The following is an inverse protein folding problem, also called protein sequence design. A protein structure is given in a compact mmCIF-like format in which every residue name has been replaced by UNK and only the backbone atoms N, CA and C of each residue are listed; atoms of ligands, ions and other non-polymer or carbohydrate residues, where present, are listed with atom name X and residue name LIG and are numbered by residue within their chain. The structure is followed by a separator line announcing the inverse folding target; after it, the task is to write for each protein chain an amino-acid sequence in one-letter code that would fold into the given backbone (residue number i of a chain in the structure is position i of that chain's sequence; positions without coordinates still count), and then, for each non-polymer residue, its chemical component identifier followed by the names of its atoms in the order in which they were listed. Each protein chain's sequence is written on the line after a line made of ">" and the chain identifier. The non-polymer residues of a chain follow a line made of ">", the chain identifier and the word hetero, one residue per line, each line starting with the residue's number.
data_IF_341184044127
#
_entry.id   IF_341184044127
#
_cell.length_a   1.000
_cell.length_b   1.000
_cell.length_c   1.000
_cell.angle_alpha   90.00
_cell.angle_beta   90.00
_cell.angle_gamma   90.00
#
_symmetry.space_group_name_H-M   'P 1'
#
loop_
_entity.id
_entity.type
_entity.pdbx_description
1 polymer ?
#
# COMPACT_ATOMS: atom_id res chain seq x y z
N UNK A 1 15.69 -62.84 -23.66
CA UNK A 1 16.78 -61.68 -23.33
C UNK A 1 15.99 -60.24 -23.69
N UNK A 2 15.94 -59.23 -22.65
CA UNK A 2 15.47 -58.45 -22.97
C UNK A 2 16.82 -57.16 -22.60
N UNK A 3 17.24 -56.06 -23.57
CA UNK A 3 18.30 -55.22 -22.92
C UNK A 3 18.07 -54.50 -21.81
N UNK A 4 18.86 -54.26 -21.53
CA UNK A 4 18.92 -53.08 -19.75
C UNK A 4 18.47 -51.58 -20.01
N UNK A 5 18.01 -51.07 -19.16
CA UNK A 5 17.32 -49.97 -19.37
C UNK A 5 18.71 -49.11 -18.89
N UNK A 6 18.74 -47.54 -19.28
CA UNK A 6 19.78 -46.94 -18.70
C UNK A 6 19.57 -46.56 -17.44
N UNK A 7 20.76 -46.27 -17.01
CA UNK A 7 20.94 -45.37 -15.27
C UNK A 7 20.38 -44.07 -14.87
N UNK A 8 19.96 -43.56 -14.37
CA UNK A 8 20.16 -41.79 -14.34
C UNK A 8 21.53 -41.32 -13.83
N UNK A 9 21.88 -40.31 -14.56
CA UNK A 9 22.96 -39.55 -14.00
C UNK A 9 22.87 -38.75 -13.04
N UNK A 10 24.00 -38.79 -12.17
CA UNK A 10 23.62 -38.38 -10.66
C UNK A 10 23.93 -36.53 -11.05
N UNK A 11 23.51 -35.63 -10.80
CA UNK A 11 23.19 -34.77 -10.77
C UNK A 11 24.24 -34.23 -9.44
N UNK A 12 25.16 -33.20 -10.14
CA UNK A 12 25.61 -32.25 -9.15
C UNK A 12 25.40 -31.52 -7.52
N UNK A 13 25.89 -31.27 -6.65
CA UNK A 13 25.31 -30.47 -5.83
C UNK A 13 24.90 -29.27 -6.01
N UNK A 14 23.87 -28.50 -6.04
CA UNK A 14 23.83 -26.90 -5.75
C UNK A 14 24.26 -26.55 -4.91
N UNK A 15 25.12 -25.76 -4.62
CA UNK A 15 25.75 -24.75 -3.32
C UNK A 15 24.62 -23.51 -3.32
N UNK A 16 23.71 -23.27 -3.61
CA UNK A 16 23.11 -21.63 -3.16
C UNK A 16 22.87 -21.48 -1.72
N UNK A 17 23.32 -20.50 -1.48
CA UNK A 17 22.60 -19.71 0.10
C UNK A 17 21.04 -19.16 -0.69
N UNK A 18 20.13 -19.31 -0.03
CA UNK A 18 19.30 -18.59 -0.20
C UNK A 18 19.51 -16.96 0.40
N UNK A 19 19.72 -16.54 -0.83
CA UNK A 19 20.06 -14.78 -1.18
C UNK A 19 18.38 -14.10 -1.08
N UNK A 20 18.03 -13.06 0.60
CA UNK A 20 16.91 -12.05 0.03
C UNK A 20 16.97 -11.56 -1.57
N UNK A 21 16.90 -12.09 -2.35
CA UNK A 21 16.57 -11.01 -3.72
C UNK A 21 15.34 -10.74 -4.08
N UNK A 22 15.17 -9.35 -4.62
CA UNK A 22 14.36 -8.26 -4.60
C UNK A 22 13.22 -9.30 -5.20
N UNK A 23 12.07 -8.78 -4.38
CA UNK A 23 11.14 -9.38 -5.42
C UNK A 23 10.47 -8.99 -6.89
N UNK A 24 10.83 -9.27 -7.83
CA UNK A 24 10.41 -9.09 -9.39
C UNK A 24 10.42 -7.69 -9.64
N UNK A 25 11.61 -6.80 -10.45
CA UNK A 25 11.22 -5.78 -10.90
C UNK A 25 10.44 -6.19 -12.05
N UNK A 26 9.58 -5.34 -11.55
CA UNK A 26 8.37 -4.80 -13.40
C UNK A 26 9.58 -4.49 -13.82
N UNK A 27 9.45 -4.89 -15.02
CA UNK A 27 10.51 -4.19 -16.72
C UNK A 27 9.78 -2.99 -16.87
N UNK A 28 10.42 -1.75 -15.41
CA UNK A 28 10.69 -0.94 -16.16
C UNK A 28 11.12 -0.71 -17.56
N UNK A 29 10.77 -0.45 -18.82
CA UNK A 29 11.56 -0.15 -20.27
C UNK A 29 12.23 1.51 -19.27
N UNK A 30 14.04 1.14 -18.80
CA UNK A 30 14.74 2.35 -18.53
C UNK A 30 15.51 2.71 -19.87
N UNK A 31 14.78 3.23 -20.44
CA UNK A 31 15.11 3.93 -21.21
C UNK A 31 15.70 5.48 -20.39
N UNK A 32 16.58 5.38 -19.57
CA UNK A 32 17.88 6.72 -19.61
C UNK A 32 17.71 7.75 -20.71
N UNK A 33 17.20 8.98 -20.94
CA UNK A 33 17.70 10.05 -21.65
C UNK A 33 18.51 10.31 -20.46
N UNK A 34 19.96 10.62 -20.77
CA UNK A 34 21.37 11.25 -20.61
C UNK A 34 20.36 13.04 -20.54
N UNK A 35 20.50 13.04 -19.23
CA UNK A 35 20.71 14.63 -18.91
C UNK A 35 19.16 15.58 -18.71
N UNK A 36 17.90 14.70 -18.21
CA UNK A 36 17.10 15.63 -17.19
C UNK A 36 17.33 16.08 -15.44
N UNK A 37 18.31 16.71 -15.56
CA UNK A 37 18.34 17.17 -14.18
C UNK A 37 17.27 17.47 -13.26
N UNK A 38 16.81 16.41 -12.81
CA UNK A 38 15.26 16.08 -11.74
C UNK A 38 16.32 16.31 -10.32
N UNK A 39 16.24 18.22 -10.08
CA UNK A 39 16.60 19.10 -8.80
C UNK A 39 15.45 17.82 -8.09
N UNK A 40 16.66 17.67 -6.94
CA UNK A 40 15.96 16.67 -5.96
C UNK A 40 15.08 18.05 -5.43
N UNK A 41 13.62 17.28 -5.15
CA UNK A 41 12.30 18.18 -5.01
C UNK A 41 13.14 18.93 -3.79
N UNK A 42 13.35 19.98 -3.84
CA UNK A 42 14.00 20.80 -2.24
C UNK A 42 12.73 20.31 -1.29
N UNK A 43 13.50 20.47 0.36
CA UNK A 43 13.46 20.16 1.32
C UNK A 43 11.66 19.72 1.34
N UNK A 44 11.02 18.19 0.94
CA UNK A 44 9.73 18.63 1.04
C UNK A 44 9.07 18.36 2.05
N UNK A 45 8.03 19.88 2.52
CA UNK A 45 7.32 19.73 3.50
C UNK A 45 6.25 18.45 3.59
N UNK A 46 6.01 17.68 4.01
CA UNK A 46 4.98 16.81 3.99
C UNK A 46 3.82 17.29 5.05
N UNK A 47 2.79 17.53 4.26
CA UNK A 47 1.42 17.51 5.73
C UNK A 47 1.16 16.30 6.01
N UNK A 48 0.46 15.63 7.48
CA UNK A 48 -0.08 14.55 7.16
C UNK A 48 -0.92 14.78 8.21
N UNK A 49 -3.02 14.76 7.86
CA UNK A 49 -3.70 14.97 8.53
C UNK A 49 -3.83 13.49 8.60
N UNK A 50 -4.13 13.27 10.06
CA UNK A 50 -4.22 11.78 10.53
C UNK A 50 -3.26 11.05 10.75
N UNK A 51 -2.81 10.96 11.93
CA UNK A 51 -1.28 10.31 12.06
C UNK A 51 -1.79 8.93 12.95
N UNK A 52 -2.58 7.94 11.88
CA UNK A 52 -3.23 6.73 12.66
C UNK A 52 -1.97 5.68 12.21
N UNK A 53 -2.97 4.15 12.40
CA UNK A 53 -1.79 3.10 12.39
C UNK A 53 -1.35 3.32 10.45
N UNK A 54 -2.35 4.03 9.47
CA UNK A 54 -1.59 3.88 8.23
C UNK A 54 -1.41 4.91 7.79
N UNK A 55 -1.16 5.80 8.20
CA UNK A 55 0.20 7.16 8.15
C UNK A 55 1.53 6.76 8.87
N UNK A 56 1.16 5.88 9.77
CA UNK A 56 2.85 5.79 10.38
C UNK A 56 3.36 4.39 9.80
N UNK A 57 2.43 3.59 9.15
CA UNK A 57 2.84 2.51 8.28
C UNK A 57 3.42 2.91 6.66
N UNK A 58 3.25 4.05 6.15
CA UNK A 58 3.15 4.12 5.29
C UNK A 58 4.57 5.72 5.76
N UNK A 59 5.00 6.53 6.08
CA UNK A 59 5.46 7.46 6.46
C UNK A 59 7.40 6.61 7.36
N UNK A 60 6.73 5.60 8.36
CA UNK A 60 7.99 5.53 8.92
C UNK A 60 9.07 4.97 8.34
N UNK A 61 8.69 3.82 7.38
CA UNK A 61 9.55 3.70 6.13
C UNK A 61 10.21 4.35 5.52
N UNK A 62 9.68 5.52 5.40
CA UNK A 62 10.54 6.89 4.23
C UNK A 62 10.99 7.33 5.13
N UNK A 63 10.65 7.53 6.58
CA UNK A 63 11.95 8.42 7.27
C UNK A 63 12.92 7.68 7.18
N UNK A 64 12.77 6.47 7.67
CA UNK A 64 14.04 5.14 8.07
C UNK A 64 15.10 5.51 6.52
N UNK A 65 14.05 5.05 5.71
CA UNK A 65 15.11 5.12 3.71
C UNK A 65 15.61 6.54 3.84
N UNK A 66 15.48 7.67 4.46
CA UNK A 66 15.75 9.08 4.36
C UNK A 66 15.10 9.68 2.97
N UNK A 67 14.74 9.06 2.59
CA UNK A 67 13.38 9.84 1.24
C UNK A 67 12.92 10.45 1.88
N UNK A 68 12.00 11.36 3.20
CA UNK A 68 11.55 11.98 3.71
C UNK A 68 12.57 12.22 5.08
N UNK A 69 12.72 13.14 5.13
CA UNK A 69 13.37 13.77 6.11
C UNK A 69 12.20 14.41 7.76
N UNK A 70 12.80 13.49 8.57
CA UNK A 70 11.65 13.94 10.06
C UNK A 70 11.34 15.45 10.43
N UNK A 71 11.82 16.09 10.11
CA UNK A 71 11.99 17.68 10.75
C UNK A 71 11.35 18.23 8.94
N UNK A 72 10.86 17.98 7.99
CA UNK A 72 10.32 18.23 6.68
C UNK A 72 8.95 17.87 6.92
N UNK A 73 8.44 16.86 8.16
CA UNK A 73 7.08 16.11 8.41
C UNK A 73 6.76 17.23 9.53
N UNK A 74 4.91 17.55 9.22
CA UNK A 74 4.10 18.37 9.96
C UNK A 74 3.27 17.52 9.70
N UNK A 75 2.83 16.67 11.12
CA UNK A 75 1.58 16.09 11.53
C UNK A 75 0.75 16.17 12.27
N UNK A 76 -0.63 16.40 11.80
CA UNK A 76 -1.94 16.53 12.65
C UNK A 76 -2.90 15.39 13.45
N UNK A 77 -3.09 16.02 14.63
CA UNK A 77 -4.25 14.64 15.33
C UNK A 77 -5.30 15.22 15.79
N UNK A 78 -6.24 14.80 16.09
CA UNK A 78 -7.21 15.34 16.84
C UNK A 78 -7.35 15.52 18.47
N UNK A 79 -6.36 15.21 19.13
CA UNK A 79 -5.98 15.99 20.58
C UNK A 79 -4.49 16.35 21.06
N UNK A 80 -4.19 17.07 21.78
CA UNK A 80 -2.90 17.26 22.74
C UNK A 80 -2.27 16.42 23.15
N UNK A 81 -3.07 15.23 23.89
CA UNK A 81 -2.45 14.28 24.52
C UNK A 81 -2.07 13.26 23.25
N UNK A 82 -2.67 12.87 22.28
CA UNK A 82 -1.91 12.29 21.09
C UNK A 82 -1.36 12.69 20.22
N UNK A 83 -0.85 13.61 20.37
CA UNK A 83 -0.05 14.80 19.12
C UNK A 83 1.62 14.99 20.29
N UNK A 84 1.45 14.54 21.85
CA UNK A 84 2.31 14.96 22.79
C UNK A 84 2.31 12.94 22.56
N UNK A 85 2.30 12.62 22.81
CA UNK A 85 2.49 10.63 22.71
C UNK A 85 3.42 10.54 21.72
N UNK A 86 2.79 10.78 20.57
CA UNK A 86 3.27 10.54 19.16
C UNK A 86 4.42 11.45 18.87
N UNK A 87 4.94 12.78 19.09
CA UNK A 87 5.77 13.26 19.15
C UNK A 87 6.80 12.78 20.24
N UNK A 88 6.76 12.45 21.62
CA UNK A 88 7.77 11.54 21.94
C UNK A 88 8.05 10.08 21.74
N UNK A 89 6.87 9.32 20.96
CA UNK A 89 7.55 7.95 20.75
C UNK A 89 8.52 8.20 19.24
N UNK A 90 8.20 9.03 18.00
CA UNK A 90 8.27 8.83 16.94
C UNK A 90 9.46 10.22 16.50
N UNK A 91 9.75 11.01 17.05
CA UNK A 91 10.79 12.48 17.26
C UNK A 91 10.29 13.29 16.01
N UNK A 92 8.97 13.30 15.60
CA UNK A 92 8.52 14.40 15.03
C UNK A 92 7.55 15.51 15.16
N UNK A 93 7.29 16.20 14.45
CA UNK A 93 6.27 17.48 14.81
C UNK A 93 5.10 17.07 15.08
N UNK A 94 4.20 17.16 16.04
CA UNK A 94 2.83 16.20 15.50
C UNK A 94 2.23 17.35 16.62
N UNK A 95 1.21 18.04 16.47
CA UNK A 95 0.57 18.86 16.85
C UNK A 95 -1.20 18.88 16.85
N UNK A 96 -2.00 19.69 17.70
CA UNK A 96 -3.54 19.64 17.34
C UNK A 96 -3.85 20.56 16.91
N UNK A 97 -2.56 21.65 16.06
CA UNK A 97 -3.39 22.75 15.04
C UNK A 97 -2.84 22.09 13.62
N UNK A 98 -3.91 22.18 13.34
CA UNK A 98 -3.98 21.90 11.65
C UNK A 98 -2.98 22.86 10.90
N UNK A 99 -2.61 23.70 11.24
CA UNK A 99 -2.33 25.04 10.47
C UNK A 99 -1.27 24.42 9.74
N UNK A 100 -0.23 23.99 10.41
CA UNK A 100 1.33 23.33 9.77
C UNK A 100 1.45 22.76 8.87
N UNK A 101 0.08 21.94 9.01
CA UNK A 101 0.47 20.72 7.62
C UNK A 101 -0.77 20.91 6.53
N UNK A 102 -1.77 21.92 6.87
CA UNK A 102 -2.16 22.10 5.66
C UNK A 102 -1.37 23.41 4.69
N UNK A 103 -0.72 23.80 5.17
CA UNK A 103 0.12 24.75 4.56
C UNK A 103 1.44 23.88 3.83
N UNK A 104 1.56 22.63 3.94
CA UNK A 104 2.34 21.74 3.17
C UNK A 104 2.16 21.93 1.81
N UNK A 105 3.13 21.67 0.30
CA UNK A 105 3.24 21.73 -0.85
C UNK A 105 2.48 20.23 -1.10
N UNK A 106 2.72 19.10 0.04
CA UNK A 106 2.21 17.79 -0.21
C UNK A 106 1.52 17.10 0.85
N UNK A 107 0.40 16.86 0.87
CA UNK A 107 -0.36 16.26 1.91
C UNK A 107 -1.01 14.69 2.03
N UNK A 108 -0.56 14.46 2.79
CA UNK A 108 -0.90 12.62 3.19
C UNK A 108 -2.47 12.95 4.08
N UNK A 109 -3.78 12.87 3.86
CA UNK A 109 -5.52 12.77 4.15
C UNK A 109 -5.18 11.26 5.01
N UNK A 110 -5.38 10.74 6.11
CA UNK A 110 -5.12 9.75 6.31
C UNK A 110 -6.11 9.87 7.85
N UNK A 111 -7.01 10.46 7.35
CA UNK A 111 -8.15 10.54 9.00
C UNK A 111 -9.35 8.82 8.51
N UNK A 112 -9.88 9.10 9.41
CA UNK A 112 -11.29 8.24 9.05
C UNK A 112 -12.43 9.22 8.18
N UNK A 113 -12.54 8.35 7.38
CA UNK A 113 -13.97 8.98 6.74
C UNK A 113 -15.07 9.58 7.45
N UNK A 114 -15.33 9.46 8.72
CA UNK A 114 -16.19 10.27 9.76
C UNK A 114 -15.93 11.34 9.67
N UNK A 115 -14.57 12.15 9.54
CA UNK A 115 -13.80 13.38 10.34
C UNK A 115 -13.46 13.60 8.79
N UNK A 116 -13.80 13.74 7.71
CA UNK A 116 -13.60 13.79 6.63
C UNK A 116 -13.85 15.89 6.19
N UNK A 117 -14.70 15.46 6.43
CA UNK A 117 -16.18 17.45 6.65
C UNK A 117 -14.86 17.91 7.36
N UNK A 118 -14.93 17.65 8.77
CA UNK A 118 -13.74 18.49 9.69
C UNK A 118 -12.85 18.58 9.35
N UNK A 119 -11.64 18.09 9.02
CA UNK A 119 -10.83 18.02 8.12
C UNK A 119 -11.02 19.15 6.75
N UNK A 120 -11.52 18.95 5.91
CA UNK A 120 -12.30 19.96 4.81
C UNK A 120 -12.38 21.19 5.14
N UNK A 121 -13.38 21.41 6.31
CA UNK A 121 -13.47 22.78 7.42
C UNK A 121 -11.93 23.59 7.56
N UNK A 122 -11.60 22.59 8.03
CA UNK A 122 -10.21 23.27 8.70
C UNK A 122 -9.22 23.42 7.50
N UNK A 123 -8.94 22.71 6.21
CA UNK A 123 -8.23 23.40 5.08
C UNK A 123 -8.54 24.83 4.73
N UNK A 124 -9.83 25.17 4.64
CA UNK A 124 -10.59 25.73 3.89
C UNK A 124 -10.04 27.64 4.56
N UNK A 125 -9.77 27.38 5.38
CA UNK A 125 -9.65 28.64 6.37
C UNK A 125 -7.26 29.29 6.85
N UNK A 126 -7.09 28.33 5.61
CA UNK A 126 -5.46 27.89 5.55
C UNK A 126 -4.70 28.16 4.10
N UNK A 127 -4.15 29.30 4.44
CA UNK A 127 -3.74 29.83 2.95
C UNK A 127 -2.78 28.87 2.54
N UNK A 128 -2.53 27.94 1.53
CA UNK A 128 -1.28 27.11 0.86
C UNK A 128 -0.35 27.90 0.57
N UNK A 129 1.60 27.28 1.25
CA UNK A 129 2.48 28.02 1.05
C UNK A 129 3.30 27.49 0.53
N UNK A 130 2.34 27.21 -0.92
CA UNK A 130 3.40 26.74 -2.60
C UNK A 130 3.56 28.68 -2.97
N UNK A 131 4.55 28.80 -2.12
CA UNK A 131 4.99 30.22 -3.02
C UNK A 131 5.46 30.42 -4.57
N UNK A 132 4.10 31.47 -4.51
CA UNK A 132 4.88 32.17 -6.00
C UNK A 132 6.14 32.05 -5.93
N UNK A 133 7.22 31.64 -7.34
CA UNK A 133 8.21 32.02 -7.32
C UNK A 133 8.30 33.71 -7.26
N UNK A 134 9.65 34.06 -6.43
CA UNK A 134 10.20 34.76 -5.75
C UNK A 134 9.79 36.20 -7.34
N UNK A 135 8.80 36.84 -7.44
CA UNK A 135 8.99 38.16 -8.44
C UNK A 135 10.01 38.63 -8.58
N UNK A 136 11.03 38.14 -9.53
CA UNK A 136 12.05 38.75 -10.26
C UNK A 136 11.33 40.89 -10.22
N UNK A 137 12.17 41.58 -8.94
CA UNK A 137 11.58 42.91 -9.57
C UNK A 137 12.01 43.49 -10.79
N UNK A 138 10.58 43.88 -11.66
CA UNK A 138 10.25 44.04 -13.02
C UNK A 138 9.13 43.70 -14.21
N UNK A 139 8.04 43.09 -13.44
CA UNK A 139 7.14 42.72 -14.53
C UNK A 139 5.99 43.92 -13.78
N UNK A 140 5.51 44.04 -15.23
CA UNK A 140 4.12 45.80 -15.58
C UNK A 140 3.16 45.11 -14.43
N UNK A 141 2.27 46.12 -14.04
CA UNK A 141 0.65 45.64 -13.17
C UNK A 141 0.16 45.50 -14.30
N UNK A 142 -0.27 44.35 -14.70
CA UNK A 142 -0.98 43.71 -15.32
C UNK A 142 -1.63 42.57 -16.01
N UNK A 143 -0.39 41.61 -15.70
CA UNK A 143 -0.26 40.19 -15.45
C UNK A 143 -1.73 40.06 -14.44
N UNK A 144 -3.01 38.78 -15.22
CA UNK A 144 -3.39 38.04 -14.64
C UNK A 144 -2.55 37.53 -13.81
N UNK A 145 -2.72 37.05 -11.98
CA UNK A 145 -1.88 36.09 -11.06
C UNK A 145 -2.45 35.27 -11.70
N UNK A 146 -1.55 34.57 -12.21
CA UNK A 146 -1.74 32.71 -12.68
C UNK A 146 -1.91 32.49 -11.14
N UNK A 147 -2.83 31.33 -10.79
CA UNK A 147 -2.51 31.08 -9.45
C UNK A 147 -1.23 30.24 -9.08
N UNK A 148 -0.48 30.19 -8.51
CA UNK A 148 0.29 29.24 -8.21
C UNK A 148 0.19 27.90 -8.02
N UNK A 149 1.23 26.98 -8.19
CA UNK A 149 0.82 25.22 -8.63
C UNK A 149 -0.10 25.45 -7.46
N UNK A 150 -0.80 24.20 -7.31
CA UNK A 150 -1.98 24.16 -6.28
C UNK A 150 -0.90 22.80 -5.87
N UNK A 151 -1.50 22.66 -4.44
CA UNK A 151 -0.28 21.83 -3.72
C UNK A 151 -1.35 20.13 -3.74
N UNK A 152 -0.26 19.25 -3.43
CA UNK A 152 -0.54 17.81 -4.21
C UNK A 152 -1.07 17.48 -2.89
N UNK A 153 -2.82 16.59 -2.50
CA UNK A 153 -3.39 16.01 -1.42
C UNK A 153 -3.86 14.43 -2.10
N UNK A 154 -2.66 13.72 -1.29
CA UNK A 154 -2.57 12.29 -1.48
C UNK A 154 -3.75 11.73 -0.36
N UNK A 155 -4.55 11.02 -0.49
CA UNK A 155 -5.88 10.64 0.40
C UNK A 155 -5.64 8.98 0.22
N UNK A 156 -5.41 8.77 1.35
CA UNK A 156 -5.51 7.14 1.82
C UNK A 156 -6.47 6.53 2.31
N UNK A 157 -8.03 7.61 2.35
CA UNK A 157 -9.46 6.77 2.90
C UNK A 157 -10.23 5.88 1.94
N UNK A 158 -10.68 5.25 2.81
CA UNK A 158 -11.01 4.32 1.86
C UNK A 158 -12.65 4.54 1.41
N UNK A 159 -13.29 3.77 0.37
CA UNK A 159 -14.39 4.57 0.28
C UNK A 159 -14.58 5.80 -0.45
N UNK A 160 -13.64 6.95 -0.56
CA UNK A 160 -13.79 8.05 -0.56
C UNK A 160 -13.29 8.22 -2.29
N UNK A 161 -14.18 8.98 -3.58
CA UNK A 161 -13.94 9.32 -4.48
C UNK A 161 -13.06 10.19 -5.03
N UNK A 162 -12.69 10.76 -6.03
CA UNK A 162 -11.72 11.55 -6.11
C UNK A 162 -12.75 12.64 -6.37
N UNK A 163 -13.96 12.33 -7.29
CA UNK A 163 -14.79 13.72 -7.44
C UNK A 163 -15.17 14.09 -5.86
N UNK A 164 -15.80 13.72 -5.10
CA UNK A 164 -15.58 13.86 -3.11
C UNK A 164 -14.99 14.81 -2.95
N UNK A 165 -13.73 13.85 -3.14
CA UNK A 165 -12.57 14.36 -2.88
C UNK A 165 -11.98 16.09 -3.32
N UNK A 166 -12.27 15.92 -4.65
CA UNK A 166 -11.71 17.02 -5.65
C UNK A 166 -12.93 18.11 -4.76
N UNK A 167 -14.81 18.28 -4.91
CA UNK A 167 -15.40 18.72 -4.05
C UNK A 167 -15.17 19.33 -2.81
N UNK A 168 -14.21 18.50 -1.69
CA UNK A 168 -14.02 19.58 -0.35
C UNK A 168 -12.59 20.01 -0.60
N UNK A 169 -11.84 19.81 -1.62
CA UNK A 169 -10.96 20.29 -1.39
C UNK A 169 -10.53 20.76 -2.70
N UNK A 170 -11.18 21.81 -3.26
CA UNK A 170 -11.42 22.64 -4.47
C UNK A 170 -9.52 23.11 -5.34
N UNK A 171 -8.70 23.64 -4.00
CA UNK A 171 -7.37 24.31 -4.35
C UNK A 171 -6.10 22.97 -4.46
N UNK A 172 -6.76 21.83 -4.30
CA UNK A 172 -5.75 20.79 -4.20
C UNK A 172 -6.06 20.14 -5.40
N UNK A 173 -4.76 19.44 -6.28
CA UNK A 173 -4.36 18.37 -7.18
C UNK A 173 -5.09 17.23 -5.91
N UNK A 174 -5.62 16.33 -6.62
CA UNK A 174 -5.95 14.79 -5.89
C UNK A 174 -5.36 13.72 -6.25
N UNK A 175 -5.01 12.96 -5.83
CA UNK A 175 -4.22 11.37 -5.70
C UNK A 175 -5.02 10.32 -4.61
N UNK A 176 -6.16 9.60 -5.27
CA UNK A 176 -6.54 8.75 -4.53
C UNK A 176 -5.58 7.43 -4.39
N UNK A 177 -5.22 7.10 -3.17
CA UNK A 177 -4.50 6.04 -2.75
C UNK A 177 -5.30 5.21 -2.05
N UNK A 178 -5.10 3.61 -2.12
CA UNK A 178 -5.25 2.38 -1.83
C UNK A 178 -4.54 1.40 -0.93
N UNK A 179 -3.65 1.94 -0.15
CA UNK A 179 -2.71 0.88 0.44
C UNK A 179 -3.43 -0.09 1.18
N UNK A 180 -2.03 -1.03 1.64
CA UNK A 180 -2.83 -1.96 2.51
C UNK A 180 -1.86 -1.81 3.81
N UNK A 181 -2.27 -3.05 4.45
CA UNK A 181 -1.33 -3.53 6.30
C UNK A 181 -0.17 -3.78 6.10
N UNK A 182 0.06 -4.79 5.23
CA UNK A 182 1.55 -5.41 4.89
C UNK A 182 2.31 -4.60 4.42
N UNK A 183 1.90 -3.32 3.99
CA UNK A 183 3.31 -1.87 4.15
C UNK A 183 4.03 -1.99 5.76
N UNK A 184 3.49 -2.15 6.65
CA UNK A 184 4.38 -1.98 7.89
C UNK A 184 5.82 -3.09 7.45
N UNK A 185 5.48 -3.90 7.09
CA UNK A 185 6.31 -4.86 6.67
C UNK A 185 7.46 -4.43 5.18
N UNK A 186 6.88 -3.78 4.34
CA UNK A 186 7.38 -3.59 3.16
C UNK A 186 6.79 -4.32 2.03
N UNK A 187 6.04 -4.95 2.40
CA UNK A 187 5.40 -6.00 1.09
C UNK A 187 4.25 -5.62 1.32
N UNK A 188 3.65 -4.33 1.08
CA UNK A 188 1.93 -3.62 0.74
C UNK A 188 2.01 -3.82 -0.84
N UNK A 189 0.57 -3.58 -1.05
CA UNK A 189 0.11 -3.14 -2.58
C UNK A 189 -0.41 -2.19 -2.24
N UNK A 190 -0.35 -0.67 -3.27
CA UNK A 190 -0.63 0.40 -2.97
C UNK A 190 -1.61 0.43 -4.47
N UNK A 191 -3.16 0.35 -4.77
CA UNK A 191 -3.52 1.34 -5.66
C UNK A 191 -3.60 2.77 -6.01
N UNK A 192 -3.31 3.34 -7.26
CA UNK A 192 -3.01 4.79 -7.07
C UNK A 192 -4.40 5.13 -8.50
N UNK A 193 -4.91 5.70 -8.08
CA UNK A 193 -5.68 6.32 -9.00
C UNK A 193 -5.73 7.99 -8.65
N UNK A 194 -5.39 9.09 -10.53
CA UNK A 194 -5.46 10.10 -10.43
C UNK A 194 -6.47 11.10 -10.75
N UNK A 195 -6.35 12.17 -9.96
CA UNK A 195 -6.97 13.48 -10.32
C UNK A 195 -6.83 14.15 -11.49
N UNK A 196 -7.55 15.24 -11.75
CA UNK A 196 -6.71 15.82 -12.66
C UNK A 196 -5.58 17.11 -12.67
N UNK A 197 -5.00 17.18 -13.65
CA UNK A 197 -3.84 18.03 -14.06
C UNK A 197 -2.44 18.11 -12.79
N UNK A 198 -2.18 16.53 -12.59
CA UNK A 198 -1.30 16.02 -12.25
C UNK A 198 0.20 16.26 -12.90
N UNK A 199 0.88 16.50 -12.94
CA UNK A 199 2.48 16.42 -13.42
C UNK A 199 3.00 14.86 -13.59
N UNK A 200 3.57 14.45 -14.52
CA UNK A 200 4.70 13.98 -15.08
C UNK A 200 5.16 13.40 -13.44
N UNK A 201 5.99 14.74 -13.21
CA UNK A 201 7.51 14.32 -12.04
C UNK A 201 6.16 14.08 -10.60
N UNK A 202 5.22 14.87 -10.35
CA UNK A 202 4.27 14.49 -9.18
C UNK A 202 4.10 13.15 -8.95
N UNK A 203 3.26 12.72 -10.24
CA UNK A 203 3.41 10.95 -9.80
C UNK A 203 4.63 10.18 -9.93
N UNK A 204 5.21 10.27 -11.23
CA UNK A 204 6.82 9.38 -10.25
C UNK A 204 6.81 9.71 -8.73
N UNK A 205 7.02 10.64 -8.66
CA UNK A 205 7.39 11.36 -6.81
C UNK A 205 6.22 10.01 -5.78
N UNK A 206 5.01 10.44 -6.20
CA UNK A 206 3.98 9.45 -6.08
C UNK A 206 4.27 7.91 -5.72
N UNK A 207 4.61 7.52 -7.12
CA UNK A 207 4.96 6.46 -6.92
C UNK A 207 6.23 5.76 -6.33
N UNK A 208 7.06 6.56 -6.07
CA UNK A 208 8.21 6.06 -5.55
C UNK A 208 8.17 6.29 -3.64
N UNK A 209 7.40 6.84 -3.79
CA UNK A 209 6.55 6.99 -2.39
C UNK A 209 6.15 6.04 -1.45
N UNK A 210 4.92 5.62 -2.37
CA UNK A 210 4.82 4.25 -2.20
C UNK A 210 5.48 2.90 -2.32
N UNK A 211 6.18 3.18 -3.01
CA UNK A 211 7.50 1.93 -3.44
C UNK A 211 8.56 1.65 -2.30
N UNK A 212 7.95 2.03 -1.55
CA UNK A 212 9.04 2.17 -0.27
C UNK A 212 8.31 0.86 0.55
N UNK A 213 7.59 1.22 0.59
CA UNK A 213 6.47 0.21 1.29
C UNK A 213 5.95 -0.97 0.49
N UNK A 214 6.29 -1.19 -0.73
CA UNK A 214 5.66 -2.53 -1.32
C UNK A 214 5.74 -2.40 -2.83
N UNK A 215 4.26 -2.95 -3.41
CA UNK A 215 4.09 -2.79 -5.07
C UNK A 215 2.98 -1.48 -5.64
N UNK A 216 3.03 -0.41 -6.58
CA UNK A 216 2.46 0.10 -6.69
C UNK A 216 1.90 -0.03 -8.14
N UNK A 217 0.55 0.16 -8.00
CA UNK A 217 -0.67 -0.03 -9.29
C UNK A 217 -1.01 1.13 -9.34
N UNK A 218 -0.58 2.14 -11.38
CA UNK A 218 -1.92 2.72 -11.38
C UNK A 218 -3.24 1.58 -12.13
N UNK A 219 -3.97 2.84 -11.09
CA UNK A 219 -5.42 1.86 -11.46
C UNK A 219 -6.43 2.56 -12.00
N UNK A 220 -7.39 2.82 -12.87
CA UNK A 220 -9.06 3.26 -13.13
C UNK A 220 -9.24 3.59 -11.72
N UNK A 221 -10.24 4.51 -11.45
CA UNK A 221 -10.48 4.68 -9.90
C UNK A 221 -11.62 3.51 -9.78
N UNK A 222 -12.73 3.39 -10.91
CA UNK A 222 -13.50 2.55 -10.72
C UNK A 222 -13.18 0.49 -10.18
N UNK A 223 -12.00 0.56 -10.49
CA UNK A 223 -11.34 -0.59 -9.96
C UNK A 223 -10.60 -0.56 -8.56
N UNK A 224 -10.86 0.26 -7.96
CA UNK A 224 -10.03 0.81 -6.76
C UNK A 224 -11.19 0.02 -5.53
N UNK A 225 -12.40 0.25 -5.58
CA UNK A 225 -13.34 -0.99 -4.82
C UNK A 225 -12.57 -2.35 -4.97
N UNK A 226 -12.95 -3.04 -6.04
CA UNK A 226 -12.56 -4.15 -6.10
C UNK A 226 -11.11 -4.60 -5.77
N UNK A 227 -9.64 -3.80 -6.01
CA UNK A 227 -8.75 -3.65 -5.58
C UNK A 227 -8.38 -3.87 -3.78
N UNK A 228 -9.57 -2.69 -3.09
CA UNK A 228 -9.57 -2.99 -1.95
C UNK A 228 -10.00 -3.90 -1.33
N UNK A 229 -11.29 -4.44 -1.71
CA UNK A 229 -12.09 -5.50 -1.34
C UNK A 229 -10.66 -6.83 -1.05
N UNK A 230 -9.83 -7.27 -1.94
CA UNK A 230 -8.86 -8.38 -2.11
C UNK A 230 -7.66 -7.72 -1.22
N UNK A 231 -6.90 -6.88 -1.51
CA UNK A 231 -5.94 -6.14 -1.21
C UNK A 231 -5.58 -5.38 0.71
N UNK A 232 -6.80 -4.81 0.69
CA UNK A 232 -6.89 -4.00 1.75
C UNK A 232 -7.80 -4.70 3.37
N UNK A 233 -8.87 -5.96 2.50
CA UNK A 233 -9.38 -6.37 3.11
C UNK A 233 -8.48 -8.22 3.24
N UNK A 234 -8.33 -8.55 2.77
CA UNK A 234 -7.60 -9.81 2.24
C UNK A 234 -6.62 -10.29 3.84
N UNK A 235 -5.56 -9.44 3.88
CA UNK A 235 -5.40 -9.27 5.08
C UNK A 235 -5.83 -10.03 6.52
N UNK A 236 -7.04 -9.93 6.78
CA UNK A 236 -7.95 -10.16 7.55
C UNK A 236 -8.34 -11.48 7.26
N UNK A 237 -8.62 -12.32 5.72
CA UNK A 237 -9.04 -13.01 5.47
C UNK A 237 -7.95 -14.03 5.50
N UNK A 238 -6.81 -13.84 5.00
CA UNK A 238 -5.53 -14.37 5.05
C UNK A 238 -5.03 -15.37 6.25
N UNK A 239 -5.64 -14.00 7.86
CA UNK A 239 -4.69 -14.39 9.19
C UNK A 239 -6.59 -15.13 9.30
N UNK A 240 -7.50 -15.08 9.04
CA UNK A 240 -8.54 -16.27 9.50
C UNK A 240 -8.16 -17.79 9.11
N UNK A 241 -7.68 -17.61 7.90
CA UNK A 241 -6.90 -19.05 7.14
C UNK A 241 -5.91 -19.54 7.98
N UNK A 242 -4.91 -18.86 8.51
CA UNK A 242 -3.80 -18.82 9.29
C UNK A 242 -4.37 -19.82 10.21
N UNK A 243 -5.40 -18.93 10.91
CA UNK A 243 -5.72 -19.19 12.43
C UNK A 243 -6.40 -20.61 12.34
N UNK A 244 -7.52 -20.79 11.19
CA UNK A 244 -8.12 -22.41 11.09
C UNK A 244 -6.93 -23.12 10.71
N UNK A 245 -6.14 -22.92 9.89
CA UNK A 245 -5.46 -24.12 9.98
C UNK A 245 -4.51 -24.75 10.98
N UNK A 246 -3.70 -23.74 11.98
CA UNK A 246 -3.49 -23.50 13.01
C UNK A 246 -3.94 -24.60 13.78
N UNK A 247 -5.71 -24.20 14.27
CA UNK A 247 -6.38 -24.98 15.05
C UNK A 247 -6.88 -26.29 14.54
N UNK A 248 -6.94 -26.86 13.22
CA UNK A 248 -6.73 -28.35 12.72
C UNK A 248 -5.33 -28.88 12.93
N UNK A 249 -4.52 -28.12 12.68
CA UNK A 249 -3.33 -29.25 13.09
C UNK A 249 -2.92 -29.00 14.69
N UNK A 250 -3.52 -28.39 14.81
CA UNK A 250 -3.57 -28.19 17.15
C UNK A 250 -4.87 -29.91 17.19
N UNK A 251 -5.53 -29.90 16.36
CA UNK A 251 -6.48 -30.93 17.04
C UNK A 251 -6.46 -32.59 16.41
N UNK A 252 -4.94 -32.29 15.62
CA UNK A 252 -4.26 -33.27 15.12
C UNK A 252 -3.37 -33.98 15.52
N UNK A 253 -3.04 -33.00 16.76
CA UNK A 253 -1.61 -33.21 17.57
C UNK A 253 -0.81 -32.27 18.12
N UNK A 254 -0.39 -31.43 17.05
CA UNK A 254 0.32 -30.42 16.92
C UNK A 254 0.40 -29.55 18.34
N UNK A 255 1.66 -29.49 19.26
CA UNK A 255 1.75 -28.44 19.91
C UNK A 255 1.21 -26.70 19.51
N UNK A 256 0.08 -25.83 19.94
CA UNK A 256 -0.05 -24.81 19.44
C UNK A 256 0.60 -23.56 19.08
N UNK A 257 1.99 -23.34 19.76
CA UNK A 257 3.16 -22.47 19.23
C UNK A 257 3.51 -23.08 17.37
N UNK A 258 3.96 -24.28 18.01
CA UNK A 258 4.48 -24.99 16.53
C UNK A 258 3.56 -25.18 15.44
N UNK A 259 1.97 -25.04 15.86
CA UNK A 259 1.05 -25.20 14.81
C UNK A 259 0.61 -23.97 14.04
N UNK A 260 0.97 -22.57 14.59
CA UNK A 260 0.87 -21.30 14.61
C UNK A 260 2.10 -21.32 13.32
N UNK A 261 3.45 -21.00 13.92
CA UNK A 261 4.47 -21.04 13.02
C UNK A 261 4.59 -21.67 11.89
N UNK A 262 3.84 -23.01 11.76
CA UNK A 262 3.74 -23.66 10.35
C UNK A 262 2.80 -22.80 9.82
N UNK A 263 1.89 -22.47 9.98
CA UNK A 263 0.62 -22.01 9.43
C UNK A 263 1.04 -21.11 8.56
N UNK A 264 1.87 -19.83 9.03
CA UNK A 264 2.19 -18.97 8.78
C UNK A 264 3.81 -19.15 7.76
N UNK A 265 4.02 -19.86 7.72
CA UNK A 265 5.35 -20.43 6.89
C UNK A 265 4.60 -21.08 5.44
N UNK A 266 4.11 -21.96 5.88
CA UNK A 266 2.84 -22.89 4.84
C UNK A 266 2.44 -21.39 4.01
N UNK A 267 1.60 -20.61 4.61
CA UNK A 267 1.35 -19.65 3.50
C UNK A 267 2.04 -18.43 2.78
N UNK A 268 3.01 -18.23 3.40
CA UNK A 268 4.03 -17.68 3.04
C UNK A 268 4.98 -17.95 1.91
N UNK A 269 5.43 -19.41 2.16
CA UNK A 269 6.29 -20.22 1.25
C UNK A 269 5.13 -20.47 -0.27
N UNK A 270 4.29 -20.82 0.27
CA UNK A 270 3.26 -21.19 -0.79
C UNK A 270 2.59 -20.22 -1.48
N UNK A 271 2.38 -18.75 -1.28
CA UNK A 271 2.59 -17.38 -1.91
C UNK A 271 3.42 -17.19 -2.67
N UNK A 272 4.88 -17.47 -2.31
CA UNK A 272 6.15 -16.76 -3.01
C UNK A 272 6.35 -18.36 -4.10
N UNK A 273 5.80 -19.75 -4.17
CA UNK A 273 6.10 -20.39 -5.19
C UNK A 273 5.08 -19.96 -6.26
N UNK A 274 3.67 -19.53 -6.01
CA UNK A 274 3.35 -19.09 -6.62
C UNK A 274 3.49 -17.92 -7.75
N UNK A 275 3.97 -17.00 -7.16
CA UNK A 275 4.61 -15.92 -7.64
C UNK A 275 6.17 -16.35 -8.30
N UNK A 276 6.99 -16.63 -7.72
CA UNK A 276 8.43 -16.98 -8.14
C UNK A 276 8.19 -18.12 -9.67
N UNK A 277 7.19 -19.24 -9.64
CA UNK A 277 6.71 -20.10 -10.75
C UNK A 277 6.06 -19.44 -11.64
N UNK A 278 5.64 -18.56 -11.58
CA UNK A 278 4.46 -17.86 -12.71
C UNK A 278 3.35 -19.02 -12.25
N UNK A 279 2.90 -19.73 -11.37
CA UNK A 279 2.25 -20.56 -11.39
C UNK A 279 0.98 -20.56 -11.46
N UNK A 280 0.02 -20.93 -12.10
CA UNK A 280 -1.69 -21.15 -11.65
C UNK A 280 -2.07 -21.97 -10.74
N UNK A 281 -3.11 -21.17 -9.70
CA UNK A 281 -3.31 -22.02 -8.37
C UNK A 281 -3.59 -23.49 -8.64
N UNK A 282 -4.47 -24.15 -9.52
CA UNK A 282 -4.85 -25.37 -10.42
C UNK A 282 -3.38 -26.07 -10.51
N UNK A 283 -2.55 -25.82 -10.97
CA UNK A 283 -1.03 -26.78 -11.39
C UNK A 283 -0.78 -26.85 -9.94
N UNK A 284 -0.66 -25.86 -8.95
CA UNK A 284 -0.09 -26.40 -7.63
C UNK A 284 -0.78 -27.24 -7.09
N UNK A 285 -2.05 -27.02 -7.11
CA UNK A 285 -2.70 -27.91 -6.05
C UNK A 285 -2.62 -29.39 -6.57
N UNK A 286 -2.45 -29.91 -8.51
CA UNK A 286 -2.08 -31.08 -8.88
C UNK A 286 -0.29 -31.66 -8.24
N UNK A 287 0.15 -30.75 -8.34
CA UNK A 287 1.41 -30.72 -8.20
C UNK A 287 1.70 -31.41 -6.66
N UNK A 288 0.68 -30.72 -5.61
CA UNK A 288 1.20 -31.32 -4.51
C UNK A 288 0.00 -32.35 -3.83
N UNK A 289 -0.96 -33.08 -4.56
CA UNK A 289 -1.88 -34.31 -4.82
C UNK A 289 -1.49 -35.43 -5.26
N UNK A 290 -1.55 -36.29 -4.30
CA UNK A 290 -1.19 -37.71 -4.90
C UNK A 290 -2.62 -38.41 -5.10
N UNK A 291 -2.65 -39.32 -5.72
CA UNK A 291 -3.86 -40.39 -6.02
C UNK A 291 -4.43 -41.11 -4.41
N UNK A 292 -5.76 -40.67 -3.98
CA UNK A 292 -5.73 -41.36 -2.46
C UNK A 292 -4.82 -40.53 -1.36
N UNK A 293 -4.16 -39.62 -1.93
CA UNK A 293 -2.97 -39.09 -0.74
C UNK A 293 -3.99 -38.27 0.05
N UNK A 294 -3.19 -37.92 1.36
CA UNK A 294 -3.72 -36.70 2.32
C UNK A 294 -4.27 -35.30 1.77
N UNK A 295 -3.73 -34.84 0.92
CA UNK A 295 -3.69 -33.46 0.16
C UNK A 295 -5.46 -33.56 -0.55
N UNK A 296 -5.67 -34.77 -1.38
CA UNK A 296 -6.86 -34.76 -2.11
C UNK A 296 -7.68 -35.10 -1.39
N UNK A 297 -7.64 -35.87 0.39
CA UNK A 297 -8.47 -35.73 0.87
C UNK A 297 -8.89 -35.02 1.76
N UNK A 298 -8.22 -33.66 2.25
CA UNK A 298 -7.79 -32.52 2.45
C UNK A 298 -9.10 -31.10 1.77
N UNK A 299 -8.11 -31.55 0.30
CA UNK A 299 -9.27 -30.52 -0.47
C UNK A 299 -10.88 -31.01 -0.37
N UNK A 300 -10.84 -32.29 -0.76
CA UNK A 300 -12.47 -32.80 -0.90
C UNK A 300 -13.14 -32.44 0.19
N UNK A 301 -13.00 -32.27 1.56
CA UNK A 301 -13.59 -31.53 2.72
C UNK A 301 -13.61 -30.20 2.84
N UNK A 302 -12.59 -29.43 2.15
CA UNK A 302 -12.79 -28.09 2.01
C UNK A 302 -13.70 -27.54 1.15
N UNK A 303 -13.59 -28.22 -0.27
CA UNK A 303 -14.96 -27.87 -1.77
C UNK A 303 -16.25 -27.90 -0.41
N UNK A 304 -16.32 -29.64 -0.13
CA UNK A 304 -17.71 -29.88 0.57
C UNK A 304 -18.38 -29.30 1.34
N UNK A 305 -17.30 -28.40 2.34
CA UNK A 305 -17.59 -26.96 3.44
C UNK A 305 -17.54 -25.74 2.78
N UNK A 306 -17.58 -25.63 0.79
CA UNK A 306 -17.88 -24.21 0.46
C UNK A 306 -16.80 -22.97 0.59
N UNK A 307 -15.21 -23.75 1.25
CA UNK A 307 -14.37 -22.51 1.83
C UNK A 307 -14.53 -21.64 0.31
N UNK A 308 -14.09 -22.03 -1.40
CA UNK A 308 -13.87 -21.65 -2.19
C UNK A 308 -15.20 -20.52 -2.37
N UNK A 309 -16.72 -20.97 -2.75
CA UNK A 309 -18.00 -19.63 -2.12
C UNK A 309 -17.52 -18.95 -1.53
N UNK A 310 -17.46 -19.34 -0.07
CA UNK A 310 -17.06 -18.26 1.18
C UNK A 310 -15.94 -17.16 0.46
N UNK A 311 -14.85 -17.56 0.23
CA UNK A 311 -14.11 -16.45 -0.11
C UNK A 311 -13.87 -15.59 -1.14
N UNK A 312 -14.85 -16.25 -2.09
CA UNK A 312 -15.58 -15.05 -3.36
C UNK A 312 -16.63 -14.58 -2.75
N UNK A 313 -17.67 -14.68 -2.03
CA UNK A 313 -18.59 -14.25 -1.78
C UNK A 313 -17.73 -12.92 -0.58
N UNK A 314 -16.92 -12.93 0.33
CA UNK A 314 -15.86 -11.97 1.05
C UNK A 314 -15.87 -10.80 0.15
N UNK A 315 -14.76 -11.16 -1.03
CA UNK A 315 -14.51 -10.25 -1.26
C UNK A 315 -15.47 -9.49 -2.12
N UNK A 316 -16.55 -10.25 -2.77
CA UNK A 316 -17.66 -9.29 -3.19
C UNK A 316 -18.53 -8.10 -2.53
N UNK A 317 -18.42 -8.98 -1.38
CA UNK A 317 -19.21 -8.32 -0.27
C UNK A 317 -18.60 -6.57 -0.08
N UNK A 318 -17.09 -7.09 0.77
CA UNK A 318 -16.08 -5.95 0.61
C UNK A 318 -16.47 -5.06 -0.63
N UNK A 319 -16.41 -5.23 -1.53
CA UNK A 319 -16.22 -4.36 -2.54
C UNK A 319 -17.48 -3.69 -2.77
N UNK A 320 -18.70 -4.15 -2.59
CA UNK A 320 -20.31 -3.55 -2.61
C UNK A 320 -20.31 -2.16 -1.18
N UNK A 321 -19.55 -2.78 -0.05
CA UNK A 321 -19.03 -2.12 1.16
C UNK A 321 -18.71 -1.10 0.96
N UNK A 322 -17.56 -1.37 0.11
CA UNK A 322 -17.13 0.17 -0.23
C UNK A 322 -17.19 1.09 -1.22
N UNK A 323 -18.55 1.03 -2.07
CA UNK A 323 -18.95 1.49 -2.73
C UNK A 323 -20.06 2.22 -1.93
N UNK A 324 -20.84 1.36 -0.93
CA UNK A 324 -21.71 1.96 -0.11
C UNK A 324 -20.72 2.99 1.23
N UNK A 325 -19.82 3.28 0.86
CA UNK A 325 -19.23 4.38 1.78
C UNK A 325 -18.63 5.66 1.05
N UNK A 326 -18.91 5.49 0.06
CA UNK A 326 -18.47 6.62 -1.03
C UNK A 326 -19.58 8.05 -0.95
#
# INVERSE_FOLDING_TARGET
>A
MAPPSPTPKAGSPVTGRPGTGPLIAVEHAAEDPAGSGLEPFAPLRLGVVGFGRMAQALLLPLIDSGLVQAEAVRAVVGSEASAARLAAQHGLVVSSDPSQAWQAPVLLLAVKPQVLAAAAQAAQGIPSAVAAPAASAGTPAGASQAAGPKPLLISVLAGVTLARLQALFPAHRIVRAVPNTPALVRQGLTGLAWGEGISAPQQLWVRQLFAQVGEVLDLPESQLDAFLALTSSGPAYVALVAEALADGAVAAGLPRALALRLAHRTLAGTAALLQEQELHPAQLKDMVASPGGTTIAGLRQLERSGVRSALIEAVVAAAERSRQLA
#
